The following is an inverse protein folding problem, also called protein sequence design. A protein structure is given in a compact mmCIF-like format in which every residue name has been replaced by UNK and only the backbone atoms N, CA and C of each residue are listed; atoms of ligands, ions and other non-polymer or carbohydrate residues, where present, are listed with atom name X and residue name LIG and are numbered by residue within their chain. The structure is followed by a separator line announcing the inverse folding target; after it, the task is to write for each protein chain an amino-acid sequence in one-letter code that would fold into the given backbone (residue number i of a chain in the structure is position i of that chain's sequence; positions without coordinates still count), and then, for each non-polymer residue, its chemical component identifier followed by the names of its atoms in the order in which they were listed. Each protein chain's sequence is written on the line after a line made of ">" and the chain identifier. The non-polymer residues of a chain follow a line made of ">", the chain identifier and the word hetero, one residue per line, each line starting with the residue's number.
data_IF_380242257303
#
_entry.id   IF_380242257303
#
_cell.length_a   1.000
_cell.length_b   1.000
_cell.length_c   1.000
_cell.angle_alpha   90.00
_cell.angle_beta   90.00
_cell.angle_gamma   90.00
#
_symmetry.space_group_name_H-M   'P 1'
#
loop_
_entity.id
_entity.type
_entity.pdbx_description
1 polymer ?
#
# COMPACT_ATOMS: atom_id res chain seq x y z
N UNK A 1 -6.31 11.90 5.91
CA UNK A 1 -6.97 13.69 5.40
C UNK A 1 -8.07 13.47 4.52
N UNK A 2 -9.05 14.14 4.56
CA UNK A 2 -10.33 14.25 3.50
C UNK A 2 -9.36 14.70 2.06
N UNK A 3 -9.30 13.84 1.09
CA UNK A 3 -9.23 14.32 -0.09
C UNK A 3 -10.10 14.71 -1.14
N UNK A 4 -11.34 14.05 -0.95
CA UNK A 4 -12.77 14.65 -1.72
C UNK A 4 -13.51 15.09 -0.99
N UNK A 5 -14.37 16.30 -0.75
CA UNK A 5 -14.68 16.59 0.24
C UNK A 5 -16.57 16.11 0.10
N UNK A 6 -16.59 16.20 -1.51
CA UNK A 6 -18.37 15.63 -2.56
C UNK A 6 -18.21 14.54 -2.11
N UNK A 7 -17.63 13.48 -2.14
CA UNK A 7 -17.77 12.14 -1.72
C UNK A 7 -17.36 12.04 -0.49
N UNK A 8 -16.85 12.66 0.38
CA UNK A 8 -15.91 12.14 1.36
C UNK A 8 -15.18 10.77 1.69
N UNK A 9 -14.27 11.26 0.63
CA UNK A 9 -12.98 10.02 0.57
C UNK A 9 -11.60 10.51 1.05
N UNK A 10 -11.41 9.61 2.18
CA UNK A 10 -10.11 9.88 2.73
C UNK A 10 -8.66 9.42 1.88
N UNK A 11 -7.93 9.73 2.06
CA UNK A 11 -6.44 9.48 1.68
C UNK A 11 -6.28 8.00 2.24
N UNK A 12 -6.92 7.00 3.45
CA UNK A 12 -6.31 5.88 3.55
C UNK A 12 -7.81 5.65 2.73
N UNK A 13 -8.31 5.71 2.02
CA UNK A 13 -10.00 5.14 1.21
C UNK A 13 -8.77 5.20 0.05
N UNK A 14 -7.80 6.03 -0.72
CA UNK A 14 -7.42 6.19 -1.77
C UNK A 14 -6.32 4.75 -1.61
N UNK A 15 -5.53 4.92 -0.73
CA UNK A 15 -4.25 4.42 -0.19
C UNK A 15 -4.57 2.95 -0.23
N UNK A 16 -5.77 2.59 0.43
CA UNK A 16 -6.50 0.68 0.47
C UNK A 16 -6.27 0.27 -1.19
N UNK A 17 -6.71 1.27 -1.89
CA UNK A 17 -7.03 0.63 -3.42
C UNK A 17 -5.64 0.77 -4.44
N UNK A 18 -5.01 1.94 -4.16
CA UNK A 18 -3.73 2.09 -4.45
C UNK A 18 -2.36 0.88 -4.38
N UNK A 19 -2.74 0.42 -2.62
CA UNK A 19 -1.86 -0.81 -2.73
C UNK A 19 -2.15 -1.92 -3.03
N UNK A 20 -3.82 -2.28 -3.57
CA UNK A 20 -3.55 -3.18 -4.04
C UNK A 20 -3.58 -3.17 -5.82
N UNK A 21 -2.83 -2.28 -6.08
CA UNK A 21 -2.29 -2.17 -7.33
C UNK A 21 -2.86 -1.16 -8.37
N UNK A 22 -4.41 -0.96 -7.93
CA UNK A 22 -5.45 -0.02 -8.99
C UNK A 22 -4.91 1.37 -9.30
N UNK A 23 -5.07 1.81 -10.46
CA UNK A 23 -4.55 2.96 -11.06
C UNK A 23 -5.85 4.18 -10.41
N UNK A 24 -5.59 5.16 -11.16
CA UNK A 24 -6.37 6.82 -10.87
C UNK A 24 -7.90 6.23 -11.16
N UNK A 25 -7.77 5.88 -12.68
CA UNK A 25 -9.30 5.94 -13.00
C UNK A 25 -9.98 4.43 -12.84
N UNK A 26 -9.64 3.36 -12.14
CA UNK A 26 -10.51 2.27 -11.35
C UNK A 26 -10.47 3.04 -9.58
N UNK A 27 -9.77 3.39 -9.63
CA UNK A 27 -9.79 4.11 -7.74
C UNK A 27 -10.95 5.30 -8.25
N UNK A 28 -11.48 6.09 -9.04
CA UNK A 28 -12.52 6.85 -9.63
C UNK A 28 -13.41 6.23 -9.47
N UNK A 29 -13.61 4.92 -10.62
CA UNK A 29 -15.04 4.18 -10.67
C UNK A 29 -15.24 3.93 -9.34
N UNK A 30 -14.48 3.17 -8.72
CA UNK A 30 -14.61 2.67 -7.50
C UNK A 30 -15.33 3.32 -6.18
N UNK A 31 -14.92 4.42 -6.08
CA UNK A 31 -14.62 5.29 -4.93
C UNK A 31 -16.05 6.38 -5.54
N UNK A 32 -15.47 6.90 -6.48
CA UNK A 32 -16.62 7.89 -7.11
C UNK A 32 -15.52 8.99 -7.02
N UNK A 33 -14.16 9.41 -7.21
CA UNK A 33 -13.36 10.24 -6.56
C UNK A 33 -13.21 11.93 -8.17
N UNK A 34 -13.72 12.42 -7.76
CA UNK A 34 -13.05 13.38 -8.96
C UNK A 34 -14.94 13.83 -9.68
N UNK A 35 -15.53 12.76 -9.52
CA UNK A 35 -16.47 12.63 -10.60
C UNK A 35 -17.72 13.87 -9.73
N UNK A 36 -17.95 14.89 -9.26
CA UNK A 36 -18.66 15.48 -8.70
C UNK A 36 -18.18 16.99 -9.55
N UNK A 37 -17.14 17.75 -8.34
CA UNK A 37 -17.12 19.06 -8.86
C UNK A 37 -15.25 19.22 -9.44
N UNK A 38 -14.87 17.88 -9.42
CA UNK A 38 -13.16 17.92 -9.98
C UNK A 38 -12.29 18.42 -9.30
N UNK A 39 -12.90 19.32 -8.27
CA UNK A 39 -11.36 20.18 -7.37
C UNK A 39 -9.75 19.30 -7.03
N UNK A 40 -10.85 18.23 -6.29
CA UNK A 40 -9.94 17.25 -5.97
C UNK A 40 -8.74 16.55 -6.71
N UNK A 41 -8.88 16.26 -8.24
CA UNK A 41 -8.40 15.02 -8.95
C UNK A 41 -6.78 15.38 -8.84
N UNK A 42 -6.30 16.88 -8.79
CA UNK A 42 -4.69 16.76 -8.84
C UNK A 42 -4.14 16.27 -7.45
N UNK A 43 -4.88 16.87 -6.39
CA UNK A 43 -4.40 15.81 -5.07
C UNK A 43 -4.65 14.74 -4.85
N UNK A 44 -5.77 13.94 -5.34
CA UNK A 44 -5.81 12.48 -5.18
C UNK A 44 -5.44 12.04 -6.39
N UNK A 45 -4.53 12.41 -7.30
CA UNK A 45 -3.49 11.34 -8.46
C UNK A 45 -1.97 11.81 -7.61
N UNK A 46 -1.83 12.98 -7.09
CA UNK A 46 -0.79 12.94 -5.94
C UNK A 46 -0.58 11.53 -5.06
N UNK A 47 -1.71 11.39 -4.22
CA UNK A 47 -2.11 10.54 -2.98
C UNK A 47 -2.28 8.97 -3.63
N UNK A 48 -2.17 8.61 -5.03
CA UNK A 48 -2.21 7.65 -5.80
C UNK A 48 -0.90 6.99 -5.98
N UNK A 49 0.03 8.31 -6.44
CA UNK A 49 1.54 7.93 -6.57
C UNK A 49 2.74 7.71 -5.51
N UNK A 50 2.17 8.60 -4.00
CA UNK A 50 2.67 8.33 -3.25
C UNK A 50 2.17 6.78 -2.46
N UNK A 51 1.19 6.31 -2.73
CA UNK A 51 1.12 4.97 -1.97
C UNK A 51 1.56 3.89 -3.00
N UNK A 52 1.17 4.36 -4.60
CA UNK A 52 1.95 3.19 -5.28
C UNK A 52 3.51 3.01 -4.83
N UNK A 53 4.29 4.27 -5.08
CA UNK A 53 5.77 3.94 -4.63
C UNK A 53 5.75 3.59 -3.37
N UNK A 54 5.12 3.65 -2.14
CA UNK A 54 6.01 3.05 -0.93
C UNK A 54 5.33 2.01 -1.42
N UNK A 55 4.37 1.36 -2.13
CA UNK A 55 4.37 -0.31 -2.21
C UNK A 55 4.83 -1.14 -2.52
N UNK A 56 5.66 -0.65 -3.90
CA UNK A 56 6.75 -0.75 -4.73
C UNK A 56 8.04 -0.73 -3.64
N UNK A 57 8.31 0.14 -2.54
CA UNK A 57 9.47 -0.15 -1.66
C UNK A 57 9.25 -1.56 -0.46
N UNK A 58 7.97 -1.43 -0.19
CA UNK A 58 7.96 -2.33 0.95
C UNK A 58 7.82 -3.80 0.41
N UNK A 59 7.59 -4.06 -1.29
CA UNK A 59 7.47 -5.18 -1.82
C UNK A 59 8.82 -5.74 -1.89
N UNK A 60 9.75 -4.59 -2.15
CA UNK A 60 11.27 -5.23 -2.11
C UNK A 60 12.20 -5.60 -1.23
N UNK A 61 11.39 -5.33 0.22
CA UNK A 61 12.29 -5.21 1.65
C UNK A 61 12.03 -6.42 2.25
N UNK A 62 11.47 -7.71 1.72
CA UNK A 62 11.37 -9.17 2.19
C UNK A 62 12.62 -9.96 1.84
N UNK A 63 13.34 -10.08 2.84
CA UNK A 63 14.36 -11.43 2.91
C UNK A 63 13.66 -12.36 3.03
N UNK A 64 13.12 -13.64 2.20
CA UNK A 64 12.38 -14.63 2.40
C UNK A 64 13.26 -15.42 3.39
N UNK A 65 12.54 -15.62 4.81
CA UNK A 65 13.30 -16.23 6.02
C UNK A 65 13.09 -17.66 5.46
N UNK A 66 14.06 -18.18 5.26
CA UNK A 66 14.22 -19.82 5.10
C UNK A 66 13.35 -20.23 6.71
N UNK A 67 12.67 -20.71 7.05
CA UNK A 67 12.45 -21.95 7.71
C UNK A 67 13.06 -23.00 8.01
N UNK A 68 14.35 -22.54 8.27
CA UNK A 68 15.52 -23.86 8.89
C UNK A 68 15.04 -24.44 10.25
N UNK A 69 14.09 -24.96 10.57
CA UNK A 69 14.20 -25.96 12.06
C UNK A 69 15.38 -26.31 12.26
N UNK A 70 15.60 -27.17 13.37
CA UNK A 70 16.64 -28.09 14.28
C UNK A 70 17.78 -27.26 14.74
N UNK A 71 17.96 -26.51 15.84
CA UNK A 71 18.87 -26.81 16.42
C UNK A 71 19.62 -27.96 17.17
N UNK A 72 20.19 -28.69 16.38
CA UNK A 72 20.91 -30.34 16.79
C UNK A 72 22.22 -29.18 17.52
N UNK A 73 22.09 -29.13 19.14
CA UNK A 73 23.50 -28.85 19.65
C UNK A 73 23.94 -30.36 19.52
N UNK A 74 25.43 -30.44 19.50
CA UNK A 74 26.38 -31.53 19.46
C UNK A 74 27.25 -31.21 21.00
N UNK A 75 25.78 -31.79 21.89
CA UNK A 75 26.73 -32.59 23.48
C UNK A 75 28.01 -33.23 23.12
N UNK A 76 29.31 -32.77 22.65
CA UNK A 76 30.08 -33.56 23.27
C UNK A 76 31.38 -33.33 23.09
N UNK A 77 31.78 -32.49 24.15
CA UNK A 77 33.53 -32.74 24.70
C UNK A 77 34.06 -31.76 26.13
N UNK A 78 33.67 -32.54 26.98
CA UNK A 78 34.48 -32.21 28.29
C UNK A 78 34.90 -34.02 29.48
N UNK A 79 35.92 -34.36 28.55
CA UNK A 79 36.72 -35.24 29.76
C UNK A 79 37.43 -34.66 31.25
#
# INVERSE_FOLDING_TARGET
>A
MIVCVCKRISDRDIARHASAGMDFDDIQFELGIATQCGRCEGCARDVVERHRTAAAQHAHAQPALPLSGYRAIPIMLAA
#
